data_IF_951033586348
#
_entry.id   IF_951033586348
#
_cell.length_a   1.000
_cell.length_b   1.000
_cell.length_c   1.000
_cell.angle_alpha   90.00
_cell.angle_beta   90.00
_cell.angle_gamma   90.00
#
_symmetry.space_group_name_H-M   'P 1'
#
loop_
_entity.id
_entity.type
_entity.pdbx_description
1 polymer ?
#
# COMPACT_ATOMS: atom_id res chain seq x y z
N UNK A 1 50.64 -34.20 -67.46
CA UNK A 1 49.31 -34.45 -66.49
C UNK A 1 49.81 -33.63 -65.68
N UNK A 2 48.42 -33.09 -65.16
CA UNK A 2 48.97 -31.76 -64.34
C UNK A 2 47.25 -31.72 -63.79
N UNK A 3 46.65 -32.32 -62.27
CA UNK A 3 45.51 -32.22 -61.75
C UNK A 3 45.59 -30.90 -60.81
N UNK A 4 44.46 -30.41 -61.19
CA UNK A 4 43.88 -29.18 -60.64
C UNK A 4 42.95 -29.54 -59.96
N UNK A 5 43.33 -29.06 -58.07
CA UNK A 5 42.18 -29.19 -56.93
C UNK A 5 41.48 -27.88 -57.34
N UNK A 6 40.58 -27.67 -57.58
CA UNK A 6 39.58 -26.90 -56.72
C UNK A 6 39.38 -26.65 -55.27
N UNK A 7 39.75 -25.73 -55.21
CA UNK A 7 39.26 -24.98 -53.13
C UNK A 7 38.08 -24.64 -53.43
N UNK A 8 37.20 -24.78 -53.01
CA UNK A 8 36.00 -24.39 -52.40
C UNK A 8 36.04 -23.26 -51.52
N UNK A 9 35.79 -22.06 -51.83
CA UNK A 9 35.73 -20.85 -50.93
C UNK A 9 33.86 -21.22 -49.90
N UNK A 10 34.11 -21.43 -48.50
CA UNK A 10 33.27 -21.33 -47.94
C UNK A 10 32.81 -19.84 -47.37
N UNK A 11 31.79 -19.37 -48.52
CA UNK A 11 31.52 -18.19 -47.77
C UNK A 11 30.15 -18.09 -46.33
N UNK A 12 30.85 -17.67 -45.46
CA UNK A 12 29.94 -17.81 -44.02
C UNK A 12 29.24 -16.93 -44.23
N UNK A 13 28.36 -16.66 -44.53
CA UNK A 13 27.35 -15.53 -44.81
C UNK A 13 26.59 -15.28 -43.25
N UNK A 14 27.56 -14.44 -42.40
CA UNK A 14 26.82 -14.00 -41.10
C UNK A 14 25.73 -12.92 -41.09
N UNK A 15 24.62 -13.47 -41.31
CA UNK A 15 23.37 -12.73 -41.08
C UNK A 15 23.31 -11.83 -40.32
N UNK A 16 24.02 -9.97 -39.64
CA UNK A 16 23.25 -9.55 -39.05
C UNK A 16 22.08 -9.34 -39.46
N UNK A 17 21.48 -9.75 -38.15
CA UNK A 17 20.06 -9.49 -37.42
C UNK A 17 19.93 -7.76 -37.67
N UNK A 18 18.89 -7.24 -38.13
CA UNK A 18 18.94 -6.07 -37.70
C UNK A 18 18.40 -5.61 -36.62
N UNK A 19 18.19 -3.99 -36.50
CA UNK A 19 17.68 -3.83 -34.74
C UNK A 19 16.61 -4.23 -34.62
N UNK A 20 15.69 -4.44 -36.08
CA UNK A 20 14.41 -4.41 -35.64
C UNK A 20 14.23 -6.23 -35.43
N UNK A 21 14.89 -6.76 -35.77
CA UNK A 21 14.46 -8.16 -35.69
C UNK A 21 14.78 -8.54 -33.79
N UNK A 22 16.18 -7.76 -33.60
CA UNK A 22 16.46 -7.76 -32.11
C UNK A 22 16.17 -7.53 -31.44
N UNK A 23 15.24 -6.36 -31.41
CA UNK A 23 14.38 -5.67 -30.92
C UNK A 23 13.20 -6.65 -30.47
N UNK A 24 12.18 -6.78 -31.61
CA UNK A 24 11.08 -8.27 -31.30
C UNK A 24 11.60 -9.40 -30.82
N UNK A 25 12.96 -9.89 -30.75
CA UNK A 25 13.13 -11.24 -30.42
C UNK A 25 13.42 -10.79 -28.35
N UNK A 26 13.92 -9.76 -28.38
CA UNK A 26 13.79 -8.98 -26.62
C UNK A 26 12.54 -8.81 -26.50
N UNK A 27 11.79 -8.51 -27.18
CA UNK A 27 10.29 -8.28 -26.57
C UNK A 27 9.64 -9.44 -26.17
N UNK A 28 9.86 -10.76 -27.66
CA UNK A 28 9.22 -11.76 -27.07
C UNK A 28 9.28 -12.42 -25.72
N UNK A 29 11.19 -12.75 -25.46
CA UNK A 29 11.47 -12.94 -24.58
C UNK A 29 11.40 -12.26 -23.06
N UNK A 30 11.11 -11.13 -23.09
CA UNK A 30 10.65 -10.09 -22.05
C UNK A 30 8.82 -10.20 -21.53
N UNK A 31 8.59 -10.75 -22.26
CA UNK A 31 6.72 -10.30 -21.80
C UNK A 31 6.57 -12.05 -21.69
N UNK A 32 5.82 -11.99 -21.32
CA UNK A 32 4.39 -13.59 -21.16
C UNK A 32 4.16 -14.33 -21.95
N UNK A 33 4.04 -13.65 -23.07
CA UNK A 33 3.78 -13.69 -24.73
C UNK A 33 4.45 -14.94 -24.82
N UNK A 34 5.36 -15.52 -24.60
CA UNK A 34 5.82 -16.84 -25.25
C UNK A 34 4.76 -18.15 -25.92
N UNK A 35 3.92 -17.80 -24.81
CA UNK A 35 2.76 -18.62 -25.15
C UNK A 35 1.56 -18.20 -26.20
N UNK A 36 1.65 -17.11 -26.43
CA UNK A 36 0.63 -15.97 -27.59
C UNK A 36 0.68 -16.46 -29.12
N UNK A 37 1.96 -16.84 -29.55
CA UNK A 37 1.95 -17.31 -30.71
C UNK A 37 1.69 -18.33 -30.98
N UNK A 38 1.73 -19.41 -29.88
CA UNK A 38 0.28 -20.85 -30.35
C UNK A 38 -0.99 -20.79 -30.63
N UNK A 39 -1.30 -19.49 -30.45
CA UNK A 39 -3.02 -19.96 -30.52
C UNK A 39 -3.34 -18.13 -31.33
N UNK A 40 -3.59 -18.76 -32.60
CA UNK A 40 -4.30 -17.55 -33.52
C UNK A 40 -5.68 -17.20 -33.26
N UNK A 41 -5.41 -16.63 -32.35
CA UNK A 41 -6.82 -16.07 -32.36
C UNK A 41 -6.99 -14.45 -32.16
N UNK A 42 -8.12 -14.27 -33.34
CA UNK A 42 -8.24 -12.63 -33.80
C UNK A 42 -9.15 -11.81 -32.75
N UNK A 43 -9.33 -12.20 -31.59
CA UNK A 43 -9.49 -11.33 -30.22
C UNK A 43 -8.53 -10.99 -29.53
N UNK A 44 -7.01 -11.48 -29.45
CA UNK A 44 -5.97 -10.95 -28.53
C UNK A 44 -5.09 -9.31 -29.18
N UNK A 45 -5.10 -8.32 -28.21
CA UNK A 45 -4.43 -7.47 -28.21
C UNK A 45 -2.92 -7.71 -27.98
N UNK A 46 -1.69 -7.10 -28.59
CA UNK A 46 -0.27 -6.62 -27.97
C UNK A 46 -0.53 -5.52 -27.01
N UNK A 47 -0.08 -5.81 -26.02
CA UNK A 47 -0.11 -4.63 -25.08
C UNK A 47 1.35 -4.24 -24.39
N UNK A 48 1.83 -2.92 -24.55
CA UNK A 48 3.28 -2.49 -24.16
C UNK A 48 2.95 -2.53 -22.69
N UNK A 49 3.81 -3.27 -21.88
CA UNK A 49 3.85 -3.37 -20.07
C UNK A 49 5.45 -2.43 -20.44
N UNK A 50 6.10 -1.84 -19.46
CA UNK A 50 6.93 -1.62 -18.58
C UNK A 50 7.39 -2.61 -17.92
N UNK A 51 8.79 -3.01 -18.45
CA UNK A 51 9.53 -3.88 -17.63
C UNK A 51 9.21 -3.39 -15.61
N UNK A 52 9.37 -2.63 -15.08
CA UNK A 52 9.15 -2.31 -13.83
C UNK A 52 7.70 -2.93 -13.58
N UNK A 53 7.11 -2.30 -14.53
CA UNK A 53 5.47 -3.07 -13.89
C UNK A 53 5.12 -4.44 -13.64
N UNK A 54 5.57 -4.88 -15.00
CA UNK A 54 5.77 -6.69 -14.72
C UNK A 54 6.53 -7.16 -13.43
N UNK A 55 7.59 -6.88 -13.38
CA UNK A 55 8.45 -6.89 -12.02
C UNK A 55 7.48 -6.50 -10.66
N UNK A 56 6.86 -5.65 -10.78
CA UNK A 56 6.19 -5.24 -9.32
C UNK A 56 5.00 -5.86 -9.37
N UNK A 57 4.31 -6.76 -10.92
CA UNK A 57 3.24 -7.39 -10.83
C UNK A 57 3.42 -8.62 -9.84
N UNK A 58 4.76 -9.50 -10.60
CA UNK A 58 5.19 -10.81 -9.96
C UNK A 58 5.95 -10.85 -8.46
N UNK A 59 6.33 -9.69 -8.11
CA UNK A 59 6.31 -9.47 -6.59
C UNK A 59 5.08 -9.22 -5.87
N UNK A 60 4.11 -8.82 -6.58
CA UNK A 60 2.69 -8.59 -5.71
C UNK A 60 2.26 -9.69 -5.52
N UNK A 61 1.97 -10.46 -6.73
CA UNK A 61 1.34 -11.81 -6.37
C UNK A 61 1.97 -12.33 -5.90
N UNK A 62 3.52 -12.65 -5.29
CA UNK A 62 4.07 -13.49 -4.39
C UNK A 62 3.85 -12.99 -3.09
N UNK A 63 3.77 -11.68 -2.82
CA UNK A 63 3.29 -11.30 -1.55
C UNK A 63 1.81 -11.55 -1.31
N UNK A 64 1.03 -11.72 -2.18
CA UNK A 64 -0.90 -11.75 -2.59
C UNK A 64 -1.12 -13.34 -1.65
N UNK A 65 0.09 -14.06 -2.21
CA UNK A 65 0.11 -15.78 -2.14
C UNK A 65 0.19 -15.69 -0.59
N UNK A 66 1.48 -15.30 0.09
CA UNK A 66 1.34 -14.93 1.43
C UNK A 66 0.63 -14.68 2.61
N UNK A 67 -0.34 -13.35 2.30
CA UNK A 67 -1.41 -13.18 2.48
C UNK A 67 -2.57 -14.35 2.15
N UNK A 68 -2.59 -14.94 1.63
CA UNK A 68 -3.68 -16.02 1.42
C UNK A 68 -3.26 -17.22 2.62
N UNK A 69 -1.91 -17.14 2.32
CA UNK A 69 -1.49 -18.21 3.81
C UNK A 69 -1.60 -17.53 5.36
N UNK A 70 -1.47 -16.74 5.39
CA UNK A 70 -1.70 -15.84 6.48
C UNK A 70 -2.78 -15.89 7.44
N UNK A 71 -3.96 -15.51 6.10
CA UNK A 71 -5.51 -15.68 5.91
C UNK A 71 -5.55 -17.20 6.52
N UNK A 72 -5.12 -18.08 6.10
CA UNK A 72 -5.25 -19.71 6.04
C UNK A 72 -4.94 -20.11 7.67
N UNK A 73 -3.87 -19.20 8.05
CA UNK A 73 -2.74 -19.45 9.15
C UNK A 73 -4.34 -18.95 10.17
N UNK A 74 -4.49 -17.89 10.40
CA UNK A 74 -5.58 -17.27 11.21
C UNK A 74 -6.72 -17.75 11.38
N UNK A 75 -7.41 -18.24 10.39
CA UNK A 75 -8.50 -19.37 10.60
C UNK A 75 -8.62 -20.36 11.09
N UNK A 76 -7.42 -20.94 11.25
CA UNK A 76 -7.00 -22.54 11.49
C UNK A 76 -6.92 -22.35 12.83
N UNK A 77 -5.91 -21.41 13.06
CA UNK A 77 -5.38 -20.89 14.83
C UNK A 77 -6.29 -20.13 15.70
N UNK A 78 -8.02 -19.82 15.02
CA UNK A 78 -8.69 -19.02 15.72
C UNK A 78 -7.81 -17.27 16.19
N UNK A 79 -7.15 -17.30 15.85
CA UNK A 79 -6.35 -15.58 15.79
C UNK A 79 -7.51 -14.47 15.58
N UNK A 80 -6.97 -13.51 16.28
CA UNK A 80 -7.67 -12.14 15.84
C UNK A 80 -6.62 -11.09 15.66
N UNK A 81 -6.56 -10.99 13.97
CA UNK A 81 -5.72 -9.50 13.57
C UNK A 81 -6.47 -8.36 13.25
N UNK A 82 -5.84 -6.99 14.26
CA UNK A 82 -5.81 -6.05 14.33
C UNK A 82 -5.04 -5.13 13.04
N UNK A 83 -5.16 -4.67 12.08
CA UNK A 83 -4.26 -3.51 11.44
C UNK A 83 -4.26 -2.35 11.75
N UNK A 84 -3.43 -1.33 12.15
CA UNK A 84 -3.78 0.21 11.68
C UNK A 84 -3.16 0.71 10.47
N UNK A 85 -4.12 1.36 10.13
CA UNK A 85 -3.14 2.18 8.85
C UNK A 85 -3.49 3.93 8.81
N UNK A 86 -2.39 4.31 9.20
CA UNK A 86 -1.93 5.52 9.87
C UNK A 86 -0.76 6.28 8.30
N UNK A 87 -1.26 7.42 8.81
CA UNK A 87 0.29 8.24 8.04
C UNK A 87 -1.06 9.78 7.51
N UNK A 88 0.08 10.72 6.43
CA UNK A 88 -0.31 11.62 6.03
C UNK A 88 -1.57 11.70 4.87
N UNK A 89 -2.59 12.73 4.63
CA UNK A 89 -3.10 12.03 3.48
C UNK A 89 -2.50 11.82 2.03
N UNK A 90 -3.37 11.31 1.05
CA UNK A 90 -2.42 10.95 -0.44
C UNK A 90 -1.37 9.63 -0.22
N UNK A 91 -1.10 9.35 1.34
CA UNK A 91 0.53 8.73 1.74
C UNK A 91 0.06 6.69 1.03
N UNK A 92 -0.98 7.27 0.61
CA UNK A 92 -1.27 5.36 0.22
C UNK A 92 -1.97 4.45 0.67
N UNK A 93 -2.15 4.74 2.05
CA UNK A 93 -3.12 3.74 2.94
C UNK A 93 -3.59 2.81 2.39
N UNK A 94 -5.10 3.62 1.48
CA UNK A 94 -6.43 2.49 1.00
C UNK A 94 -5.85 1.99 -0.32
N UNK A 95 -4.43 2.38 -1.03
CA UNK A 95 -4.06 1.92 -2.29
C UNK A 95 -3.49 0.37 -1.67
N UNK A 96 -2.96 0.36 -0.44
CA UNK A 96 -2.28 -0.38 -0.15
C UNK A 96 -3.05 -1.42 0.40
N UNK A 97 -4.06 -1.05 1.54
CA UNK A 97 -5.42 -2.00 1.96
C UNK A 97 -5.91 -2.55 0.82
N UNK A 98 -6.47 -2.16 -0.05
CA UNK A 98 -7.22 -2.48 -1.70
C UNK A 98 -5.89 -3.67 -2.33
N UNK A 99 -4.96 -3.70 -1.97
CA UNK A 99 -3.84 -4.70 -2.65
C UNK A 99 -3.27 -5.65 -1.47
N UNK A 100 -3.84 -5.52 -0.12
CA UNK A 100 -3.66 -6.76 0.84
C UNK A 100 -4.96 -7.40 1.18
N UNK A 101 -6.45 -6.62 0.62
CA UNK A 101 -7.85 -7.56 0.14
C UNK A 101 -8.12 -8.01 -0.70
N UNK A 102 -7.30 -7.61 -2.02
CA UNK A 102 -7.82 -8.41 -3.02
C UNK A 102 -8.09 -9.64 -3.55
N UNK A 103 -7.16 -10.32 -2.86
CA UNK A 103 -7.85 -11.95 -2.97
C UNK A 103 -8.06 -12.51 -1.34
N UNK A 104 -8.08 -12.04 -0.28
CA UNK A 104 -8.53 -12.32 0.90
C UNK A 104 -9.84 -12.92 0.82
N UNK A 105 -10.57 -13.64 1.75
CA UNK A 105 -11.92 -13.88 1.93
C UNK A 105 -12.77 -13.27 2.55
N UNK A 106 -13.52 -12.58 2.18
CA UNK A 106 -13.92 -11.35 2.88
C UNK A 106 -15.08 -11.40 3.49
N UNK A 107 -15.33 -13.15 4.13
CA UNK A 107 -15.61 -13.03 5.67
C UNK A 107 -15.13 -13.09 6.85
N UNK A 108 -13.80 -13.77 6.22
CA UNK A 108 -13.05 -13.02 7.65
C UNK A 108 -12.19 -12.24 7.06
N UNK A 109 -12.05 -11.46 6.41
CA UNK A 109 -11.62 -10.05 6.24
C UNK A 109 -11.90 -8.89 5.68
N UNK A 110 -12.58 -7.36 7.21
CA UNK A 110 -13.00 -6.95 7.13
C UNK A 110 -11.98 -5.24 6.87
N UNK A 111 -12.57 -4.24 6.36
CA UNK A 111 -12.07 -2.81 6.32
C UNK A 111 -13.27 -1.79 6.66
N UNK A 112 -12.39 -1.18 7.55
CA UNK A 112 -13.03 -0.43 8.76
C UNK A 112 -12.97 1.20 8.41
N UNK A 113 -13.58 1.69 7.94
CA UNK A 113 -12.94 3.30 7.11
C UNK A 113 -14.25 4.10 7.80
N UNK A 114 -13.86 4.43 9.28
CA UNK A 114 -14.75 5.45 9.85
C UNK A 114 -14.79 6.68 9.49
N UNK A 115 -16.42 7.42 9.56
CA UNK A 115 -16.44 8.92 8.90
C UNK A 115 -16.19 9.87 10.25
N UNK A 116 -16.74 11.10 10.26
CA UNK A 116 -16.28 12.08 11.08
C UNK A 116 -17.67 11.86 12.30
N UNK A 117 -17.62 11.58 13.75
CA UNK A 117 -18.26 11.42 14.19
C UNK A 117 -19.95 12.07 14.53
N UNK A 118 -20.92 11.32 14.59
CA UNK A 118 -22.25 11.87 14.64
C UNK A 118 -22.23 12.70 16.18
N UNK A 119 -23.21 13.06 16.40
CA UNK A 119 -23.24 14.36 17.54
C UNK A 119 -23.58 13.75 18.54
N UNK A 120 -24.21 11.98 18.81
CA UNK A 120 -23.82 10.94 19.93
C UNK A 120 -22.84 10.85 19.72
N UNK A 121 -21.81 10.16 19.01
CA UNK A 121 -20.68 9.69 19.25
C UNK A 121 -19.74 10.76 19.95
N UNK A 122 -19.68 11.84 19.48
CA UNK A 122 -19.02 13.02 20.13
C UNK A 122 -19.37 13.35 21.62
N UNK A 123 -20.24 12.68 22.33
CA UNK A 123 -20.34 12.82 23.37
C UNK A 123 -20.42 11.63 24.29
N UNK A 124 -20.50 10.40 23.68
CA UNK A 124 -19.15 9.04 23.94
C UNK A 124 -17.98 8.86 24.56
N UNK A 125 -17.63 8.17 24.87
CA UNK A 125 -16.63 7.90 25.27
C UNK A 125 -15.27 7.71 24.07
N UNK A 126 -14.08 8.74 23.35
CA UNK A 126 -14.19 8.64 22.60
C UNK A 126 -13.35 7.34 21.77
N UNK A 127 -13.15 5.94 22.28
CA UNK A 127 -12.62 5.24 21.63
C UNK A 127 -14.06 3.89 21.44
N UNK A 128 -15.16 4.01 21.76
CA UNK A 128 -16.49 3.52 21.71
C UNK A 128 -16.62 3.15 20.20
N UNK A 129 -16.48 3.97 19.48
CA UNK A 129 -16.75 3.61 18.44
C UNK A 129 -15.88 2.80 17.13
N UNK A 130 -14.87 2.66 17.78
CA UNK A 130 -13.69 1.99 17.02
C UNK A 130 -13.82 0.86 17.89
N UNK A 131 -13.75 0.23 19.06
CA UNK A 131 -14.01 -1.18 19.80
C UNK A 131 -15.11 -1.96 19.28
N UNK A 132 -16.08 -1.31 18.83
CA UNK A 132 -17.26 -2.66 18.04
C UNK A 132 -16.41 -2.50 16.55
N UNK A 133 -15.57 -2.59 16.02
CA UNK A 133 -15.23 -3.38 15.66
C UNK A 133 -13.90 -3.77 15.61
N UNK A 134 -13.45 -4.28 16.14
CA UNK A 134 -12.87 -4.79 16.72
C UNK A 134 -12.50 -6.25 16.68
N UNK A 135 -11.94 -7.13 15.96
CA UNK A 135 -11.51 -8.72 15.52
C UNK A 135 -12.25 -9.92 16.35
N UNK A 136 -12.87 -10.65 15.55
CA UNK A 136 -13.77 -11.68 16.78
C UNK A 136 -12.47 -12.61 16.32
N UNK A 137 -12.76 -14.08 16.37
CA UNK A 137 -11.83 -15.02 16.22
C UNK A 137 -11.98 -15.31 14.73
N UNK A 138 -10.88 -15.90 14.69
CA UNK A 138 -10.59 -16.00 12.70
C UNK A 138 -10.80 -14.56 11.64
N UNK A 139 -11.22 -13.50 12.42
CA UNK A 139 -11.06 -12.25 11.55
C UNK A 139 -9.95 -11.45 11.19
N UNK A 140 -9.54 -11.03 10.15
CA UNK A 140 -8.70 -9.72 10.18
C UNK A 140 -9.38 -8.24 9.79
N UNK A 141 -9.01 -7.60 11.02
CA UNK A 141 -9.55 -6.35 10.52
C UNK A 141 -8.64 -5.14 10.23
N UNK A 142 -8.79 -4.37 9.11
CA UNK A 142 -8.19 -3.61 8.76
C UNK A 142 -8.69 -2.02 8.82
N UNK A 143 -8.03 -1.03 9.92
CA UNK A 143 -8.61 0.22 9.75
C UNK A 143 -7.75 1.34 9.13
N UNK A 144 -8.83 1.79 7.83
CA UNK A 144 -8.33 2.95 7.54
C UNK A 144 -8.49 4.21 8.08
N UNK A 145 -7.24 4.86 8.52
CA UNK A 145 -6.99 6.04 9.98
C UNK A 145 -7.84 5.13 11.08
N UNK A 146 -7.85 5.39 12.36
CA UNK A 146 -8.24 4.92 13.02
C UNK A 146 -8.57 5.69 14.78
N UNK A 147 -8.54 5.15 15.85
CA UNK A 147 -8.25 6.26 17.04
C UNK A 147 -7.05 7.25 17.25
N UNK A 148 -5.89 7.28 16.26
CA UNK A 148 -4.83 8.24 16.10
C UNK A 148 -5.17 9.15 15.07
N UNK A 149 -6.36 9.43 14.73
CA UNK A 149 -7.22 10.85 14.24
C UNK A 149 -7.15 11.55 15.32
N UNK A 150 -7.27 11.21 16.94
CA UNK A 150 -7.31 12.35 17.61
C UNK A 150 -5.58 12.90 18.33
N UNK A 151 -4.78 12.03 17.87
CA UNK A 151 -3.23 12.41 17.61
C UNK A 151 -2.78 13.21 16.67
N UNK A 152 -3.23 13.29 15.29
CA UNK A 152 -3.49 13.93 14.01
C UNK A 152 -4.24 14.69 13.57
N UNK A 153 -4.69 14.40 12.73
CA UNK A 153 -5.70 15.51 12.14
C UNK A 153 -6.64 15.64 13.19
N UNK A 154 -7.22 15.16 13.86
CA UNK A 154 -8.28 16.62 14.93
C UNK A 154 -7.09 17.46 15.93
N UNK A 155 -6.49 17.62 16.35
CA UNK A 155 -5.72 18.48 16.85
C UNK A 155 -5.03 19.50 15.73
N UNK A 156 -4.64 19.06 14.81
CA UNK A 156 -4.04 20.37 13.59
C UNK A 156 -5.54 21.17 12.95
N UNK A 157 -6.69 20.20 12.72
CA UNK A 157 -7.51 20.87 12.08
C UNK A 157 -8.72 22.00 13.19
N UNK A 158 -8.22 21.64 14.36
CA UNK A 158 -9.00 22.21 16.04
C UNK A 158 -10.41 21.36 15.94
N UNK A 159 -10.40 19.96 16.08
CA UNK A 159 -11.76 19.12 16.03
C UNK A 159 -11.86 18.18 17.08
N UNK A 160 -10.62 19.03 18.01
CA UNK A 160 -10.45 18.52 19.45
C UNK A 160 -9.35 19.24 20.35
N UNK A 161 -9.57 19.26 21.52
CA UNK A 161 -8.94 20.33 22.36
C UNK A 161 -7.35 19.61 22.64
N UNK A 162 -6.66 20.69 23.11
CA UNK A 162 -5.07 19.83 23.65
C UNK A 162 -4.97 19.28 24.61
N UNK A 163 -6.22 19.47 25.52
CA UNK A 163 -6.30 18.19 26.30
C UNK A 163 -6.49 16.93 26.28
N UNK A 164 -8.03 17.28 25.72
CA UNK A 164 -8.14 15.99 24.69
C UNK A 164 -6.88 15.27 24.37
N UNK A 165 -6.48 15.77 23.49
CA UNK A 165 -5.48 15.43 22.39
C UNK A 165 -3.82 14.80 23.51
N UNK A 166 -3.98 15.61 24.56
CA UNK A 166 -2.62 15.23 25.55
C UNK A 166 -3.29 13.48 26.67
N UNK A 167 -4.33 13.76 26.52
CA UNK A 167 -5.16 12.82 27.37
C UNK A 167 -5.25 11.51 26.38
N UNK A 168 -5.53 11.83 25.42
CA UNK A 168 -5.45 10.85 24.19
C UNK A 168 -4.23 9.80 24.06
N UNK A 169 -3.22 10.57 24.17
CA UNK A 169 -1.82 10.49 24.42
C UNK A 169 -1.56 8.96 25.19
N UNK A 170 -1.99 9.64 26.42
CA UNK A 170 -1.35 8.96 28.06
C UNK A 170 -2.77 7.74 27.62
N UNK A 171 -3.78 7.66 27.49
CA UNK A 171 -4.37 6.42 27.80
C UNK A 171 -4.30 5.59 26.54
N UNK A 172 -3.81 6.08 25.45
CA UNK A 172 -4.17 4.54 24.19
C UNK A 172 -3.19 3.88 24.30
N UNK A 173 -1.89 4.02 24.92
CA UNK A 173 -1.13 3.01 24.95
C UNK A 173 -1.72 2.12 25.51
N UNK A 174 -2.41 2.45 27.12
CA UNK A 174 -2.75 1.21 28.01
C UNK A 174 -4.10 0.66 27.10
N UNK A 175 -5.08 1.07 26.12
CA UNK A 175 -5.74 0.29 25.79
C UNK A 175 -5.43 -0.40 24.68
N UNK A 176 -4.28 -0.46 24.20
CA UNK A 176 -3.31 -1.23 23.12
C UNK A 176 -2.54 -2.52 24.10
N UNK A 177 -2.08 -2.32 24.65
CA UNK A 177 -2.06 -3.11 26.00
C UNK A 177 -2.78 -4.15 26.72
N UNK A 178 -3.98 -3.36 26.27
CA UNK A 178 -5.25 -4.18 27.25
C UNK A 178 -5.70 -5.33 25.86
N UNK A 179 -5.59 -4.75 24.64
CA UNK A 179 -6.11 -5.53 23.82
C UNK A 179 -5.23 -6.48 23.42
N UNK A 180 -3.89 -6.59 23.53
CA UNK A 180 -2.73 -7.23 23.27
C UNK A 180 -2.35 -7.89 24.41
N UNK A 181 -3.06 -7.73 25.24
CA UNK A 181 -2.78 -9.17 26.94
C UNK A 181 -4.05 -9.74 26.21
N UNK A 182 -5.72 -9.12 25.85
CA UNK A 182 -6.66 -9.88 25.66
C UNK A 182 -6.54 -10.89 24.48
N UNK A 183 -5.05 -10.94 23.85
CA UNK A 183 -4.68 -11.67 22.55
C UNK A 183 -5.02 -11.25 21.16
N UNK A 184 -5.36 -10.18 20.97
CA UNK A 184 -5.46 -9.44 19.48
C UNK A 184 -3.97 -9.01 19.06
N UNK A 185 -3.93 -9.87 17.93
CA UNK A 185 -2.24 -9.25 17.19
C UNK A 185 -2.67 -8.01 16.80
N UNK A 186 -2.41 -7.16 17.47
CA UNK A 186 -1.91 -5.40 16.81
C UNK A 186 -1.29 -5.40 16.31
N UNK A 187 -1.20 -4.55 14.88
CA UNK A 187 -0.14 -4.05 14.13
C UNK A 187 -0.59 -2.53 13.70
N UNK A 188 0.50 -2.14 14.03
CA UNK A 188 0.37 -0.20 13.64
C UNK A 188 1.61 -0.08 12.23
N UNK A 189 0.91 0.41 11.53
CA UNK A 189 1.57 0.84 10.53
C UNK A 189 1.33 2.61 9.77
N UNK A 190 2.62 3.70 9.54
CA UNK A 190 2.69 4.63 9.59
C UNK A 190 3.25 5.22 8.39
N UNK A 191 2.54 5.72 7.18
CA UNK A 191 2.82 5.71 6.08
C UNK A 191 3.49 6.99 6.06
N UNK A 192 5.00 7.11 5.58
CA UNK A 192 5.50 8.44 5.78
C UNK A 192 5.45 8.84 4.31
N UNK A 193 5.12 10.16 3.96
CA UNK A 193 4.96 10.69 2.56
C UNK A 193 6.21 12.07 2.61
N UNK A 194 6.88 12.64 1.59
CA UNK A 194 7.29 13.72 1.66
C UNK A 194 6.03 14.66 1.23
N UNK A 195 6.75 16.51 1.41
CA UNK A 195 5.62 17.03 0.79
C UNK A 195 5.74 17.62 -0.47
N UNK A 196 6.56 16.78 -1.14
CA UNK A 196 6.40 17.05 -2.92
C UNK A 196 5.73 15.48 -3.59
N UNK A 197 5.89 14.73 -2.66
CA UNK A 197 5.36 13.69 -2.99
C UNK A 197 3.91 13.82 -2.57
N UNK A 198 3.62 14.09 -1.50
CA UNK A 198 2.12 14.69 -1.31
C UNK A 198 0.95 15.53 -2.19
N UNK A 199 1.94 16.36 -2.49
CA UNK A 199 1.65 17.70 -3.28
C UNK A 199 1.45 17.00 -4.85
N UNK A 200 2.47 15.99 -5.35
CA UNK A 200 2.35 15.55 -6.92
C UNK A 200 1.35 14.63 -6.47
N UNK A 201 0.94 13.89 -5.91
CA UNK A 201 0.03 13.04 -5.72
C UNK A 201 -1.63 13.68 -5.76
N UNK A 202 -1.54 15.09 -5.05
CA UNK A 202 -2.84 15.77 -4.92
C UNK A 202 -3.58 16.60 -6.59
N UNK A 203 -1.97 16.69 -7.35
CA UNK A 203 -2.02 17.31 -8.54
C UNK A 203 -2.45 16.19 -9.53
N UNK A 204 -2.03 14.86 -9.42
CA UNK A 204 -2.38 14.10 -10.20
C UNK A 204 -3.86 13.21 -9.55
N UNK A 205 -4.78 13.57 -8.62
CA UNK A 205 -6.18 13.40 -8.38
C UNK A 205 -7.25 14.75 -9.40
N UNK A 206 -6.39 15.84 -9.03
CA UNK A 206 -7.56 16.81 -9.66
C UNK A 206 -7.75 16.40 -11.15
N UNK A 207 -6.37 15.75 -12.05
CA UNK A 207 -6.18 15.49 -13.66
C UNK A 207 -7.02 14.50 -13.66
N UNK A 208 -6.89 13.56 -13.12
CA UNK A 208 -7.65 11.79 -13.04
C UNK A 208 -9.19 11.71 -12.60
N UNK A 209 -10.24 11.76 -13.59
CA UNK A 209 -11.71 12.03 -13.38
C UNK A 209 -11.76 10.49 -12.28
N UNK A 210 -11.22 9.52 -12.33
CA UNK A 210 -11.70 8.68 -11.53
C UNK A 210 -10.82 8.66 -9.70
N UNK A 211 -10.16 9.43 -9.70
CA UNK A 211 -9.41 10.03 -8.35
C UNK A 211 -10.16 11.65 -7.85
N UNK A 212 -10.73 12.35 -9.05
CA UNK A 212 -11.25 13.50 -8.23
C UNK A 212 -12.30 13.78 -7.26
N UNK A 213 -13.12 12.50 -6.46
CA UNK A 213 -13.94 12.08 -5.71
C UNK A 213 -13.32 12.02 -4.41
N UNK A 214 -11.64 12.06 -4.17
CA UNK A 214 -10.76 11.52 -3.35
C UNK A 214 -10.06 12.86 -2.83
N UNK A 215 -10.90 13.91 -3.26
CA UNK A 215 -10.25 15.43 -2.71
C UNK A 215 -11.24 16.09 -1.62
N UNK A 216 -10.84 16.25 -0.76
CA UNK A 216 -11.80 16.68 0.31
C UNK A 216 -10.73 18.35 0.92
N UNK A 217 -11.89 18.80 1.34
CA UNK A 217 -11.10 20.48 1.61
C UNK A 217 -9.72 20.35 2.80
N UNK A 218 -9.66 19.34 3.55
CA UNK A 218 -8.81 18.75 4.71
C UNK A 218 -7.50 18.72 3.98
N UNK A 219 -7.96 17.98 2.91
CA UNK A 219 -6.66 17.82 1.76
C UNK A 219 -5.87 18.93 1.73
N UNK A 220 -6.77 19.92 1.19
CA UNK A 220 -6.15 21.11 0.65
C UNK A 220 -5.03 22.01 1.87
N UNK A 221 -5.93 21.90 3.09
CA UNK A 221 -5.55 22.71 4.26
C UNK A 221 -4.19 21.43 4.34
N UNK A 222 -4.10 20.39 4.75
CA UNK A 222 -2.92 19.59 4.70
C UNK A 222 -1.59 20.15 4.08
N UNK A 223 -1.37 20.84 3.19
CA UNK A 223 -0.21 21.04 2.88
C UNK A 223 0.52 22.30 3.16
N UNK A 224 -0.75 23.58 3.83
CA UNK A 224 -0.19 24.60 4.68
C UNK A 224 -0.13 24.55 6.02
N UNK A 225 -0.68 23.52 6.31
CA UNK A 225 -0.30 22.77 7.61
C UNK A 225 0.99 21.59 8.36
N UNK A 226 1.60 21.80 6.97
CA UNK A 226 2.67 20.66 6.72
C UNK A 226 3.48 20.40 8.10
N UNK A 227 3.70 21.68 8.82
CA UNK A 227 4.96 21.82 9.97
C UNK A 227 4.24 21.18 10.97
N UNK A 228 2.49 21.55 11.42
CA UNK A 228 1.82 21.10 12.49
C UNK A 228 1.78 19.73 12.45
N UNK A 229 1.70 19.12 11.60
CA UNK A 229 1.46 17.51 11.24
C UNK A 229 2.76 16.77 11.34
N UNK A 230 3.75 17.86 11.27
CA UNK A 230 5.14 17.02 11.56
C UNK A 230 5.59 16.80 12.97
N UNK A 231 5.10 18.00 14.00
CA UNK A 231 4.84 17.97 14.93
C UNK A 231 4.25 16.80 15.67
N UNK A 232 3.20 16.82 15.80
CA UNK A 232 1.85 15.92 16.07
C UNK A 232 2.44 14.44 15.47
N UNK A 233 2.79 14.43 14.28
CA UNK A 233 3.70 12.98 14.07
C UNK A 233 4.77 12.45 14.58
N UNK A 234 5.78 13.06 15.59
CA UNK A 234 6.82 12.86 16.06
C UNK A 234 6.26 12.64 17.44
N UNK A 235 5.33 13.46 17.66
CA UNK A 235 5.22 13.44 19.23
C UNK A 235 3.82 11.99 19.40
N UNK A 236 2.86 11.86 18.70
CA UNK A 236 2.37 10.53 18.44
C UNK A 236 3.39 9.58 18.55
N UNK A 237 4.07 9.60 17.54
CA UNK A 237 5.60 8.16 17.55
C UNK A 237 6.32 7.74 18.90
N UNK A 238 6.25 9.03 19.07
CA UNK A 238 7.08 9.14 20.23
C UNK A 238 6.59 8.63 21.72
N UNK A 239 5.02 8.86 21.81
CA UNK A 239 4.65 9.11 23.10
C UNK A 239 3.52 7.64 23.05
N UNK A 240 3.48 6.60 21.61
CA UNK A 240 2.98 5.77 21.98
C UNK A 240 3.59 4.34 20.96
N UNK A 241 4.82 4.78 21.03
CA UNK A 241 5.58 3.56 20.34
C UNK A 241 6.00 2.32 21.66
N UNK A 242 5.69 1.46 21.66
CA UNK A 242 5.46 0.46 23.06
C UNK A 242 6.01 -0.94 22.21
N UNK A 243 6.87 -1.46 23.12
CA UNK A 243 7.22 -3.22 22.93
C UNK A 243 5.96 -3.90 22.43
N UNK A 244 5.24 -3.96 22.87
CA UNK A 244 3.90 -4.80 22.70
C UNK A 244 2.70 -4.45 21.49
N UNK A 245 3.27 -2.67 21.23
CA UNK A 245 2.80 -2.52 20.31
C UNK A 245 3.38 -1.58 19.43
N UNK A 246 4.30 -1.88 18.56
CA UNK A 246 5.57 -1.43 18.45
C UNK A 246 5.04 -0.09 16.59
N UNK A 247 5.38 0.83 16.25
CA UNK A 247 5.29 1.05 15.19
C UNK A 247 5.84 0.80 13.80
N UNK A 248 5.29 0.64 12.95
CA UNK A 248 6.12 0.36 11.79
C UNK A 248 6.13 1.14 10.65
N UNK A 249 7.44 2.09 10.70
CA UNK A 249 7.35 3.36 9.73
C UNK A 249 7.35 2.83 7.92
N UNK A 250 6.86 3.11 7.17
CA UNK A 250 6.68 3.11 5.84
C UNK A 250 6.93 4.12 5.15
N UNK A 251 7.98 4.73 5.01
CA UNK A 251 8.81 5.59 3.83
C UNK A 251 7.97 5.33 2.39
N UNK A 252 7.17 6.28 1.99
CA UNK A 252 6.29 5.93 1.01
C UNK A 252 7.58 6.41 -0.44
N UNK A 253 8.17 7.59 -0.13
CA UNK A 253 8.71 8.03 -1.25
C UNK A 253 10.30 7.27 -1.57
N UNK A 254 10.35 6.73 -1.17
CA UNK A 254 11.64 5.72 -1.18
C UNK A 254 11.50 4.66 -2.17
N UNK A 255 10.17 3.52 -1.92
CA UNK A 255 9.36 2.94 -2.74
C UNK A 255 9.67 3.32 -4.21
N UNK A 256 8.84 4.35 -4.59
CA UNK A 256 9.31 5.32 -5.84
C UNK A 256 10.34 5.82 -6.30
N UNK A 257 11.20 6.03 -6.15
CA UNK A 257 12.71 5.99 -6.17
C UNK A 257 13.44 4.95 -6.47
N UNK A 258 13.19 3.95 -5.83
CA UNK A 258 13.37 2.43 -6.61
C UNK A 258 12.83 2.14 -7.30
N UNK A 259 11.86 2.49 -7.82
CA UNK A 259 11.66 2.21 -9.42
C UNK A 259 11.74 3.02 -10.56
N UNK A 260 12.57 3.97 -10.13
CA UNK A 260 13.23 4.97 -11.30
C UNK A 260 14.76 4.57 -11.06
N UNK A 261 15.38 3.86 -10.77
CA UNK A 261 17.38 3.72 -10.34
C UNK A 261 17.59 2.36 -10.68
N UNK A 262 16.39 1.45 -11.39
CA UNK A 262 16.56 0.38 -11.95
C UNK A 262 15.90 0.12 -13.82
#
# INVERSE_FOLDING_TARGET
MAHKKNKKLNVNDSKKETPEKKLKKKLVEHTAFKNLDKHKSNKRQAVWVKKFTLRYEEELHKLQVELLKMQKHVRNKGLRLLLLFEGRDAAGKGGTIKRIIEHLNPRGTRVVALLAPDDTERTQWYFQRYIQHLPAAKEIVLFDRSWYNRAMVEPVMGFCTDEQNKRFLKDVPFLEEMLVKDGIRLFKFFFSVSKEEQLRRFDSRETDLLKQYKISPVDRMAQEMWDDYTVRKFQMLNETNRTLAPWTIIPVSYTHLRAHET
#
